data_IF_944552393250
#
_entry.id   IF_944552393250
#
_cell.length_a   1.000
_cell.length_b   1.000
_cell.length_c   1.000
_cell.angle_alpha   90.00
_cell.angle_beta   90.00
_cell.angle_gamma   90.00
#
_symmetry.space_group_name_H-M   'P 1'
#
loop_
_entity.id
_entity.type
_entity.pdbx_description
1 polymer ?
#
# COMPACT_ATOMS: atom_id res chain seq x y z
N UNK A 1 14.78 9.76 45.40
CA UNK A 1 13.50 9.04 44.75
C UNK A 1 13.51 10.01 43.32
N UNK A 2 14.36 9.25 41.95
CA UNK A 2 14.48 10.23 41.06
C UNK A 2 13.19 9.65 39.98
N UNK A 3 12.11 10.87 39.85
CA UNK A 3 11.04 10.56 38.60
C UNK A 3 11.98 10.49 37.05
N UNK A 4 11.37 9.16 36.72
CA UNK A 4 11.69 8.88 35.25
C UNK A 4 11.00 9.69 34.43
N UNK A 5 11.50 10.42 33.43
CA UNK A 5 10.86 11.34 32.51
C UNK A 5 11.00 10.25 30.92
N UNK A 6 9.42 9.47 31.02
CA UNK A 6 9.49 8.67 29.25
C UNK A 6 9.39 9.89 28.52
N UNK A 7 9.91 9.47 27.48
CA UNK A 7 9.55 10.81 26.26
C UNK A 7 8.39 10.36 25.45
N UNK A 8 7.24 11.06 25.52
CA UNK A 8 6.05 10.56 25.05
C UNK A 8 6.32 10.72 23.49
N UNK A 9 5.76 9.76 22.68
CA UNK A 9 6.21 9.06 21.23
C UNK A 9 5.33 10.15 20.87
N UNK A 10 5.09 11.14 20.51
CA UNK A 10 4.06 12.27 19.92
C UNK A 10 3.58 12.00 17.99
N UNK A 11 2.74 11.24 17.66
CA UNK A 11 2.35 10.39 16.46
C UNK A 11 1.90 11.70 16.01
N UNK A 12 2.67 12.47 15.01
CA UNK A 12 2.14 13.67 13.97
C UNK A 12 1.01 12.59 12.65
N UNK A 13 -0.28 12.53 13.46
CA UNK A 13 -0.66 12.23 11.61
C UNK A 13 -1.03 13.79 11.47
N UNK A 14 -0.53 13.73 10.02
CA UNK A 14 -0.67 14.92 9.27
C UNK A 14 -2.65 14.49 8.33
N UNK A 15 -3.09 15.15 8.35
CA UNK A 15 -4.09 14.83 7.19
C UNK A 15 -3.80 15.57 5.75
N UNK A 16 -4.00 14.28 5.20
CA UNK A 16 -3.47 13.94 4.05
C UNK A 16 -5.15 14.54 3.06
N UNK A 17 -5.69 15.29 2.58
CA UNK A 17 -6.39 15.72 1.76
C UNK A 17 -5.66 15.25 0.31
N UNK A 18 -6.68 14.70 -0.33
CA UNK A 18 -6.74 13.68 -1.56
C UNK A 18 -7.20 14.20 -2.91
N UNK A 19 -7.85 15.53 -2.72
CA UNK A 19 -9.11 16.56 -3.77
C UNK A 19 -7.96 16.77 -4.52
N UNK A 20 -6.44 16.73 -4.50
CA UNK A 20 -5.94 17.47 -5.38
C UNK A 20 -5.15 16.76 -7.04
N UNK A 21 -5.55 15.52 -7.38
CA UNK A 21 -4.79 14.61 -8.18
C UNK A 21 -5.47 14.98 -9.37
N UNK A 22 -5.76 16.20 -10.41
CA UNK A 22 -5.51 16.82 -11.43
C UNK A 22 -5.07 16.13 -12.33
N UNK A 23 -5.36 14.93 -12.65
CA UNK A 23 -4.80 13.92 -13.87
C UNK A 23 -5.16 15.25 -15.47
N UNK A 24 -4.02 15.95 -15.84
CA UNK A 24 -3.67 16.30 -17.14
C UNK A 24 -4.12 15.42 -18.47
N UNK A 25 -5.62 15.64 -18.88
CA UNK A 25 -5.75 14.31 -20.12
C UNK A 25 -4.63 14.92 -21.00
N UNK A 26 -3.87 13.77 -22.09
CA UNK A 26 -3.14 14.09 -23.26
C UNK A 26 -4.29 13.26 -24.09
N UNK A 27 -4.12 14.11 -25.39
CA UNK A 27 -4.87 13.85 -26.26
C UNK A 27 -3.68 12.63 -27.12
N UNK A 28 -4.43 11.70 -27.68
CA UNK A 28 -3.00 10.66 -28.84
C UNK A 28 -3.49 11.61 -30.07
N UNK A 29 -2.19 11.39 -30.97
CA UNK A 29 -1.86 11.74 -32.00
C UNK A 29 -2.66 10.65 -33.15
N UNK A 30 -3.30 10.74 -34.18
CA UNK A 30 -3.23 9.61 -35.32
C UNK A 30 -1.94 9.49 -36.30
N UNK A 31 -1.86 8.36 -37.08
CA UNK A 31 -0.92 7.63 -37.81
C UNK A 31 0.30 8.41 -38.79
N UNK A 32 1.15 7.70 -38.88
CA UNK A 32 1.93 7.35 -39.96
C UNK A 32 2.78 6.31 -39.94
N UNK A 33 2.86 5.40 -40.96
CA UNK A 33 4.39 4.57 -41.12
C UNK A 33 5.59 5.20 -41.57
N UNK A 34 6.87 4.39 -40.71
CA UNK A 34 7.81 4.59 -41.32
C UNK A 34 9.27 3.64 -39.78
N UNK A 35 9.62 2.93 -40.21
CA UNK A 35 11.24 2.55 -39.60
C UNK A 35 12.21 3.00 -40.69
N UNK A 36 13.75 3.32 -40.45
CA UNK A 36 14.06 2.96 -39.53
C UNK A 36 15.46 3.73 -38.80
N UNK A 37 16.34 3.89 -37.92
CA UNK A 37 17.32 3.70 -37.08
C UNK A 37 18.24 4.02 -35.82
N UNK A 38 19.26 3.32 -35.54
CA UNK A 38 19.60 3.08 -33.87
C UNK A 38 20.23 4.15 -33.56
N UNK A 39 19.90 4.38 -32.40
CA UNK A 39 20.86 4.90 -31.61
C UNK A 39 21.14 4.14 -29.94
N UNK A 40 22.42 3.30 -29.85
CA UNK A 40 22.03 2.62 -28.66
C UNK A 40 22.36 3.86 -27.30
N UNK A 41 21.83 4.24 -26.83
CA UNK A 41 22.47 4.72 -25.33
C UNK A 41 22.02 3.81 -24.09
N UNK A 42 23.45 3.07 -23.46
CA UNK A 42 23.32 2.33 -23.11
C UNK A 42 22.55 2.53 -21.61
N UNK A 43 21.78 2.39 -21.21
CA UNK A 43 20.67 2.51 -20.08
C UNK A 43 21.69 1.29 -18.99
N UNK A 44 22.78 1.68 -18.55
CA UNK A 44 22.89 1.02 -16.88
C UNK A 44 21.94 0.39 -16.34
N UNK A 45 21.78 -1.05 -16.35
CA UNK A 45 21.51 -1.63 -15.29
C UNK A 45 21.53 -1.14 -13.72
N UNK A 46 20.71 -0.11 -12.98
CA UNK A 46 20.63 -0.20 -11.72
C UNK A 46 20.15 -0.93 -11.03
N UNK A 47 21.33 -2.14 -10.66
CA UNK A 47 21.48 -3.39 -9.40
C UNK A 47 20.87 -2.49 -8.62
N UNK A 48 19.29 -2.23 -7.71
CA UNK A 48 18.65 -2.01 -6.98
C UNK A 48 19.12 -3.68 -5.81
N UNK A 49 19.81 -3.24 -5.59
CA UNK A 49 20.06 -4.29 -4.11
C UNK A 49 19.03 -3.82 -3.06
N UNK A 50 18.62 -4.89 -2.31
CA UNK A 50 17.72 -4.81 -0.94
C UNK A 50 18.23 -3.51 -0.09
N UNK A 51 16.84 -3.06 -0.21
CA UNK A 51 16.45 -1.61 0.18
C UNK A 51 15.20 -2.68 1.31
N UNK A 52 15.97 -2.58 2.71
CA UNK A 52 15.30 -3.50 3.56
C UNK A 52 13.93 -2.42 4.06
N UNK A 53 13.84 -0.95 3.80
CA UNK A 53 13.49 -0.20 4.02
C UNK A 53 12.47 0.26 3.12
N UNK A 54 11.36 0.58 2.47
CA UNK A 54 10.60 1.80 1.78
C UNK A 54 11.68 2.57 1.37
N UNK A 55 11.58 3.85 0.68
CA UNK A 55 12.29 5.10 0.78
C UNK A 55 11.03 6.21 1.27
N UNK A 56 12.04 7.31 1.88
CA UNK A 56 11.28 8.12 2.92
C UNK A 56 10.24 8.87 1.35
N UNK A 57 8.51 9.08 1.66
CA UNK A 57 7.64 10.21 1.07
C UNK A 57 6.65 8.37 0.49
N UNK A 58 7.58 7.18 0.37
CA UNK A 58 6.50 6.01 -0.01
C UNK A 58 5.16 5.98 1.08
N UNK A 59 4.04 5.33 0.54
CA UNK A 59 3.17 4.88 1.07
C UNK A 59 3.07 3.48 1.45
N UNK A 60 2.72 3.04 2.77
CA UNK A 60 2.99 1.94 2.86
C UNK A 60 1.83 1.64 4.01
N UNK A 61 1.37 0.46 4.48
CA UNK A 61 0.45 0.49 5.35
C UNK A 61 0.82 0.01 6.57
N UNK A 62 0.70 0.07 7.90
CA UNK A 62 1.47 0.55 9.34
C UNK A 62 0.15 -0.32 9.82
N UNK A 63 0.90 -1.28 11.03
CA UNK A 63 -0.51 -1.99 12.05
C UNK A 63 -0.07 -0.92 13.36
N UNK A 64 -1.34 -0.51 13.44
CA UNK A 64 -1.54 0.25 14.89
C UNK A 64 -2.16 -0.49 15.51
N UNK A 65 -2.05 -0.30 17.01
CA UNK A 65 -3.49 -0.43 17.56
C UNK A 65 -4.60 0.37 17.56
N UNK A 66 -5.91 0.42 17.55
CA UNK A 66 -7.12 0.41 17.90
C UNK A 66 -7.30 0.64 19.40
N UNK A 67 -7.64 1.84 20.21
CA UNK A 67 -7.86 1.31 21.48
C UNK A 67 -8.86 1.36 21.69
N UNK A 68 -10.05 1.82 20.95
CA UNK A 68 -11.85 1.55 21.20
C UNK A 68 -11.89 0.47 20.88
N UNK A 69 -11.85 -0.33 19.93
CA UNK A 69 -11.89 -1.42 19.59
C UNK A 69 -11.31 -2.37 19.86
N UNK A 70 -9.89 -2.33 20.96
CA UNK A 70 -9.14 -3.01 21.70
C UNK A 70 -8.78 -4.31 20.54
N UNK A 71 -8.65 -3.63 19.30
CA UNK A 71 -7.79 -4.43 18.60
C UNK A 71 -6.59 -4.20 17.18
N UNK A 72 -5.74 -4.95 16.80
CA UNK A 72 -4.84 -4.12 15.84
C UNK A 72 -5.72 -3.67 14.34
N UNK A 73 -5.12 -2.53 14.30
CA UNK A 73 -5.76 -1.61 13.04
C UNK A 73 -4.56 -1.93 12.20
N UNK A 74 -4.99 -1.82 10.44
CA UNK A 74 -3.71 -1.44 9.28
C UNK A 74 -4.58 0.20 8.82
N UNK A 75 -3.48 0.71 8.97
CA UNK A 75 -3.92 1.97 8.36
C UNK A 75 -2.45 2.53 7.21
N UNK A 76 -3.52 3.30 6.73
CA UNK A 76 -2.41 3.87 5.23
C UNK A 76 -1.53 4.93 6.05
N UNK A 77 -0.38 4.82 5.58
CA UNK A 77 1.01 5.94 5.92
C UNK A 77 1.23 6.50 5.17
N UNK A 78 2.49 7.46 5.38
CA UNK A 78 4.05 7.91 4.70
C UNK A 78 5.10 7.80 5.75
N UNK A 79 5.70 7.23 4.73
CA UNK A 79 7.31 7.23 5.57
C UNK A 79 7.97 8.88 5.70
N UNK A 80 7.86 9.32 6.79
CA UNK A 80 8.63 10.36 7.16
C UNK A 80 10.20 10.60 7.17
N UNK A 81 10.87 9.73 8.05
CA UNK A 81 12.21 9.27 8.53
C UNK A 81 12.31 8.17 8.84
N UNK A 82 13.51 7.68 8.67
CA UNK A 82 14.49 6.64 8.94
C UNK A 82 15.12 7.01 10.36
N UNK A 83 15.06 6.44 11.37
CA UNK A 83 16.20 6.54 12.57
C UNK A 83 16.78 5.49 12.52
N UNK A 84 18.20 6.30 12.04
CA UNK A 84 19.55 4.80 12.00
C UNK A 84 20.44 4.83 13.43
N UNK A 85 19.98 4.17 14.17
CA UNK A 85 21.21 3.65 15.29
C UNK A 85 22.30 2.82 15.00
N UNK A 86 23.32 2.89 15.48
CA UNK A 86 24.31 2.14 14.66
C UNK A 86 24.14 0.45 15.16
N UNK A 87 24.56 -0.18 14.51
CA UNK A 87 24.50 -1.62 14.00
C UNK A 87 24.98 -2.71 15.31
N UNK A 88 25.56 -2.16 16.06
CA UNK A 88 26.67 -2.89 16.86
C UNK A 88 25.82 -3.08 18.18
N UNK A 89 24.32 -2.03 18.37
CA UNK A 89 23.78 -2.57 19.96
C UNK A 89 22.45 -3.01 19.28
N UNK A 90 21.94 -3.28 18.46
CA UNK A 90 20.51 -3.96 18.45
C UNK A 90 20.63 -5.54 18.09
N UNK A 91 20.18 -5.86 19.72
CA UNK A 91 20.01 -7.24 19.54
C UNK A 91 18.36 -7.80 18.56
N UNK A 92 19.01 -8.68 17.57
CA UNK A 92 18.67 -9.06 16.37
C UNK A 92 16.95 -9.37 16.73
N UNK A 93 16.27 -9.12 17.62
CA UNK A 93 14.83 -9.50 17.91
C UNK A 93 13.80 -8.09 17.54
N UNK A 94 14.86 -7.21 17.79
CA UNK A 94 13.88 -6.13 17.73
C UNK A 94 13.20 -5.32 16.38
N UNK A 95 14.71 -6.15 15.29
CA UNK A 95 14.20 -5.03 13.56
C UNK A 95 12.85 -5.93 13.36
N UNK A 96 12.92 -7.75 13.36
CA UNK A 96 12.05 -8.06 12.20
C UNK A 96 10.42 -8.42 13.31
N UNK A 97 10.43 -7.49 14.38
CA UNK A 97 9.04 -7.32 14.94
C UNK A 97 8.66 -6.10 14.50
N UNK A 98 9.31 -5.11 14.37
CA UNK A 98 8.99 -4.03 13.34
C UNK A 98 8.85 -4.36 12.02
N UNK A 99 9.23 -5.02 11.05
CA UNK A 99 8.82 -5.50 9.93
C UNK A 99 7.29 -6.13 9.92
N UNK A 100 7.09 -7.19 10.58
CA UNK A 100 5.96 -7.12 10.80
C UNK A 100 4.48 -6.70 11.20
N UNK A 101 5.23 -5.48 10.93
CA UNK A 101 3.84 -4.39 11.33
C UNK A 101 3.98 -3.04 10.09
N UNK A 102 4.86 -3.39 8.79
CA UNK A 102 4.90 -2.70 7.82
C UNK A 102 4.74 -3.19 6.64
N UNK A 103 3.94 -2.94 5.88
CA UNK A 103 3.75 -3.37 4.48
C UNK A 103 3.97 -2.41 3.46
N UNK A 104 4.95 -2.21 2.58
CA UNK A 104 4.93 -1.15 1.63
C UNK A 104 3.91 -1.18 0.66
N UNK A 105 3.38 -0.23 -0.06
CA UNK A 105 2.54 -0.23 -1.32
C UNK A 105 3.59 -0.18 -2.50
N UNK A 106 3.04 -1.71 -3.33
CA UNK A 106 3.73 -1.92 -4.47
C UNK A 106 2.90 -0.60 -5.67
N UNK A 107 4.35 -0.09 -5.89
CA UNK A 107 4.05 1.28 -6.99
C UNK A 107 4.34 0.64 -7.96
N UNK A 108 4.43 -0.61 -8.47
CA UNK A 108 4.65 -1.69 -9.27
C UNK A 108 3.20 -1.76 -10.16
N UNK A 109 3.20 -2.02 -11.30
CA UNK A 109 1.81 -2.56 -11.75
C UNK A 109 1.36 -3.58 -11.38
N UNK A 110 0.61 -3.94 -10.59
CA UNK A 110 -0.60 -4.78 -9.95
C UNK A 110 -0.69 -6.21 -10.51
N UNK A 111 -0.57 -5.67 -12.16
CA UNK A 111 -1.24 -6.81 -13.15
C UNK A 111 -0.18 -7.65 -13.67
N UNK A 112 1.13 -7.89 -13.00
CA UNK A 112 1.98 -8.55 -12.82
C UNK A 112 1.88 -9.63 -11.75
N UNK A 113 1.26 -9.51 -10.71
CA UNK A 113 1.20 -10.25 -9.21
C UNK A 113 -0.24 -10.29 -8.74
N UNK A 114 -1.22 -10.59 -9.46
CA UNK A 114 -2.27 -10.25 -9.37
C UNK A 114 -3.19 -11.36 -8.57
N UNK A 115 -3.92 -10.78 -7.14
CA UNK A 115 -4.47 -11.42 -6.67
C UNK A 115 -6.03 -12.76 -7.37
N UNK A 116 -6.37 -13.42 -6.87
CA UNK A 116 -7.08 -14.37 -7.89
C UNK A 116 -8.63 -14.11 -7.09
N UNK A 117 -9.29 -14.74 -7.43
CA UNK A 117 -10.99 -14.97 -7.30
C UNK A 117 -10.97 -15.26 -5.95
N UNK A 118 -11.44 -15.40 -4.78
CA UNK A 118 -11.38 -16.36 -3.50
C UNK A 118 -10.60 -15.46 -2.72
N UNK A 119 -9.15 -15.01 -3.49
CA UNK A 119 -8.25 -14.72 -2.87
C UNK A 119 -8.30 -13.87 -1.38
N UNK A 120 -7.86 -14.46 -0.21
CA UNK A 120 -8.16 -13.10 1.33
C UNK A 120 -6.69 -12.24 0.95
N UNK A 121 -7.03 -10.99 1.38
CA UNK A 121 -6.30 -9.68 1.00
C UNK A 121 -6.61 -8.60 1.47
N UNK A 122 -5.70 -7.82 2.10
CA UNK A 122 -5.35 -6.85 2.94
C UNK A 122 -5.76 -5.64 2.38
N UNK A 123 -6.98 -4.62 2.30
CA UNK A 123 -7.73 -3.83 1.41
C UNK A 123 -7.86 -2.38 1.63
N UNK A 124 -7.92 -1.53 1.79
CA UNK A 124 -7.92 -0.10 1.61
C UNK A 124 -9.73 -0.31 1.83
N UNK A 125 -10.55 0.26 2.52
CA UNK A 125 -11.84 0.71 2.62
C UNK A 125 -12.12 1.93 1.55
N UNK A 126 -13.03 2.11 0.94
CA UNK A 126 -13.42 2.81 0.22
C UNK A 126 -13.23 4.27 1.16
N UNK A 127 -12.86 5.36 0.87
CA UNK A 127 -13.20 6.89 1.65
C UNK A 127 -12.47 6.89 2.69
N UNK A 128 -11.86 5.58 3.06
CA UNK A 128 -11.27 5.91 4.46
C UNK A 128 -9.48 5.54 4.30
N UNK A 129 -8.82 5.74 5.65
CA UNK A 129 -7.19 5.43 5.56
C UNK A 129 -6.62 4.23 6.19
N UNK A 130 -7.89 3.14 6.40
CA UNK A 130 -7.71 2.10 7.00
C UNK A 130 -8.08 0.90 5.88
N UNK A 131 -7.33 -0.57 6.46
CA UNK A 131 -7.16 -1.41 5.62
C UNK A 131 -7.96 -2.68 6.30
N UNK A 132 -8.76 -3.50 5.79
CA UNK A 132 -9.70 -4.44 6.12
C UNK A 132 -9.37 -5.63 5.56
N UNK A 133 -9.82 -6.72 6.14
CA UNK A 133 -9.81 -8.04 5.10
C UNK A 133 -10.46 -8.13 4.02
N UNK A 134 -10.45 -8.71 2.99
CA UNK A 134 -11.30 -8.50 2.40
C UNK A 134 -11.33 -10.08 1.06
N UNK A 135 -12.53 -10.40 0.59
CA UNK A 135 -12.21 -11.45 -0.51
C UNK A 135 -12.10 -10.70 -1.68
N UNK A 136 -11.43 -11.24 -2.66
CA UNK A 136 -11.39 -11.10 -3.94
C UNK A 136 -12.43 -11.49 -5.23
N UNK A 137 -13.77 -10.64 -5.24
CA UNK A 137 -14.69 -11.52 -6.25
C UNK A 137 -14.30 -11.02 -7.66
N UNK A 138 -13.15 -10.38 -8.30
CA UNK A 138 -13.44 -10.16 -9.32
C UNK A 138 -11.71 -9.42 -9.53
N UNK A 139 -11.14 -10.35 -9.95
CA UNK A 139 -9.65 -9.48 -10.43
C UNK A 139 -9.76 -8.13 -11.52
N UNK A 140 -8.62 -7.52 -11.56
CA UNK A 140 -8.17 -6.00 -12.64
C UNK A 140 -8.35 -6.99 -13.93
N UNK A 141 -7.19 -7.99 -14.38
CA UNK A 141 -7.32 -8.74 -15.37
C UNK A 141 -8.88 -9.04 -15.89
N UNK A 142 -9.67 -9.53 -15.56
CA UNK A 142 -10.68 -10.28 -15.87
C UNK A 142 -11.87 -8.87 -16.20
N UNK A 143 -11.65 -7.84 -15.70
CA UNK A 143 -12.21 -6.38 -16.02
C UNK A 143 -12.03 -5.87 -17.02
N UNK A 144 -13.01 -5.39 -18.10
CA UNK A 144 -12.41 -4.67 -19.56
C UNK A 144 -12.38 -3.04 -19.67
N UNK A 145 -12.81 -2.55 -18.63
CA UNK A 145 -13.10 -1.20 -18.38
C UNK A 145 -12.28 -0.44 -17.55
N UNK A 146 -11.55 -1.26 -16.00
CA UNK A 146 -10.91 -0.74 -15.40
C UNK A 146 -9.98 -1.84 -14.62
N UNK A 147 -9.26 -1.27 -14.15
CA UNK A 147 -7.99 -2.22 -13.41
C UNK A 147 -8.01 -1.99 -12.08
N UNK A 148 -8.91 -2.08 -11.49
CA UNK A 148 -9.71 -2.20 -9.78
C UNK A 148 -9.78 -3.43 -9.77
N UNK A 149 -9.41 -3.91 -8.52
CA UNK A 149 -10.53 -5.25 -8.02
C UNK A 149 -11.89 -5.13 -7.53
N UNK A 150 -12.79 -6.16 -7.53
CA UNK A 150 -14.12 -5.97 -7.05
C UNK A 150 -14.14 -6.97 -5.69
N UNK A 151 -13.98 -6.59 -4.58
CA UNK A 151 -14.06 -7.06 -3.34
C UNK A 151 -15.15 -7.02 -2.42
N UNK A 152 -15.17 -8.11 -1.62
CA UNK A 152 -16.06 -8.18 -0.38
C UNK A 152 -15.69 -8.32 1.24
N UNK A 153 -15.56 -6.98 1.14
CA UNK A 153 -15.32 -6.94 2.71
C UNK A 153 -16.03 -7.35 4.07
N UNK A 154 -15.08 -8.24 4.92
CA UNK A 154 -15.72 -9.29 6.02
C UNK A 154 -16.75 -8.59 6.94
N UNK A 155 -16.48 -7.55 7.07
CA UNK A 155 -17.52 -6.26 7.82
C UNK A 155 -18.26 -5.61 6.87
N UNK A 156 -18.45 -5.59 6.04
CA UNK A 156 -19.60 -4.55 5.41
C UNK A 156 -21.18 -5.64 4.82
N UNK A 157 -21.67 -5.16 5.30
CA UNK A 157 -23.26 -5.41 5.54
C UNK A 157 -23.87 -4.24 4.58
N UNK A 158 -24.85 -4.56 3.75
CA UNK A 158 -25.80 -3.97 2.64
C UNK A 158 -27.01 -3.53 3.55
N UNK A 159 -27.76 -2.87 3.08
CA UNK A 159 -28.91 -2.40 3.63
C UNK A 159 -29.81 -3.72 3.69
N UNK A 160 -30.06 -4.64 2.88
CA UNK A 160 -30.89 -6.10 3.26
C UNK A 160 -29.74 -7.29 4.38
N UNK A 161 -28.88 -6.72 4.80
CA UNK A 161 -27.84 -8.13 5.37
C UNK A 161 -26.94 -8.44 4.35
N UNK A 162 -26.72 -8.15 2.99
CA UNK A 162 -26.34 -8.81 1.53
C UNK A 162 -24.75 -8.31 1.64
N UNK A 163 -23.88 -9.23 1.20
CA UNK A 163 -22.96 -8.93 1.09
C UNK A 163 -22.36 -7.89 -0.09
N UNK A 164 -21.81 -6.40 -0.12
CA UNK A 164 -21.48 -5.20 -0.82
C UNK A 164 -20.29 -5.44 -1.56
N UNK A 165 -20.19 -5.57 -2.71
CA UNK A 165 -19.28 -5.29 -3.76
C UNK A 165 -18.82 -3.89 -4.00
N UNK A 166 -17.24 -3.54 -3.76
CA UNK A 166 -16.72 -2.70 -3.19
C UNK A 166 -15.56 -2.71 -4.55
N UNK A 167 -15.54 -1.60 -5.52
CA UNK A 167 -13.79 -1.07 -6.31
C UNK A 167 -12.86 -0.33 -5.69
N UNK A 168 -11.99 -1.40 -5.45
CA UNK A 168 -10.18 -0.96 -4.90
C UNK A 168 -9.32 -1.00 -5.98
N UNK A 169 -8.57 0.32 -6.25
CA UNK A 169 -7.42 0.04 -6.89
C UNK A 169 -6.07 -0.75 -6.11
N UNK A 170 -5.93 -1.22 -7.92
CA UNK A 170 -4.93 -2.52 -7.19
C UNK A 170 -3.39 -2.19 -6.46
N UNK A 171 -3.12 -0.89 -6.62
CA UNK A 171 -2.23 0.11 -5.64
C UNK A 171 -2.60 -0.46 -4.16
N UNK A 172 -3.73 -0.73 -3.39
CA UNK A 172 -4.17 -0.64 -2.48
C UNK A 172 -4.70 -2.14 -1.73
N UNK A 173 -4.49 -2.83 -2.49
CA UNK A 173 -5.26 -4.44 -2.15
C UNK A 173 -3.70 -5.21 -2.13
N UNK A 174 -3.08 -5.87 -0.58
CA UNK A 174 -2.38 -6.13 0.06
C UNK A 174 -1.94 -7.46 0.26
N UNK A 175 -1.53 -8.00 0.23
CA UNK A 175 -1.23 -9.33 0.39
C UNK A 175 -1.34 -9.41 1.97
N UNK A 176 -2.21 -10.47 2.45
CA UNK A 176 -2.62 -10.27 4.27
C UNK A 176 -1.11 -11.12 4.37
N UNK A 177 -0.67 -10.36 6.18
CA UNK A 177 0.35 -11.15 6.62
C UNK A 177 0.11 -12.74 7.14
N UNK A 178 0.80 -13.58 6.80
CA UNK A 178 0.30 -14.79 7.42
C UNK A 178 0.51 -14.95 9.10
#
# INVERSE_FOLDING_TARGET
LAEELVPKKEVITKDLNLDNLKFKKRKPPADASSTPKVAKTKATPSNKKDTQHAPVGSLIAAKTFDADQGQDLWILATVLSYEIEDAEELDDDSSEKLEKKKIPLSDQDALVNEFHQNDTVLALFPQTTCFYEASVVTPPSKRKKSHDYVLIFDDDEGENGGLVKRNVSAKYVLKKPT
#
